data_IF_898408369336
#
_entry.id   IF_898408369336
#
_cell.length_a   1.000
_cell.length_b   1.000
_cell.length_c   1.000
_cell.angle_alpha   90.00
_cell.angle_beta   90.00
_cell.angle_gamma   90.00
#
_symmetry.space_group_name_H-M   'P 1'
#
loop_
_entity.id
_entity.type
_entity.pdbx_description
1 polymer ?
#
# COMPACT_ATOMS: atom_id res chain seq x y z
N UNK A 1 13.43 16.66 8.23
CA UNK A 1 11.79 16.90 8.65
C UNK A 1 11.57 16.36 7.86
N UNK A 2 11.22 16.18 6.65
CA UNK A 2 10.10 15.70 5.70
C UNK A 2 10.11 13.92 6.03
N UNK A 3 11.30 13.55 5.79
CA UNK A 3 11.22 11.93 6.36
C UNK A 3 10.24 11.54 7.72
N UNK A 4 10.65 12.02 8.99
CA UNK A 4 10.53 11.82 10.04
C UNK A 4 8.69 12.27 9.66
N UNK A 5 7.98 13.38 9.07
CA UNK A 5 6.91 13.62 8.76
C UNK A 5 6.42 12.75 8.58
N UNK A 6 6.87 12.17 7.62
CA UNK A 6 6.14 11.19 6.36
C UNK A 6 6.03 9.88 8.09
N UNK A 7 6.86 9.66 8.10
CA UNK A 7 6.88 8.00 9.01
C UNK A 7 6.06 8.05 10.24
N UNK A 8 5.94 9.47 11.30
CA UNK A 8 5.18 9.65 12.00
C UNK A 8 3.79 9.97 11.25
N UNK A 9 3.22 10.32 10.46
CA UNK A 9 1.85 10.32 9.83
C UNK A 9 1.42 8.84 9.62
N UNK A 10 2.09 8.34 8.72
CA UNK A 10 1.95 6.52 8.49
C UNK A 10 1.74 5.67 9.57
N UNK A 11 2.87 5.75 10.88
CA UNK A 11 2.94 5.52 12.55
C UNK A 11 1.61 5.71 12.99
N UNK A 12 1.24 6.74 13.23
CA UNK A 12 0.10 7.53 13.91
C UNK A 12 -0.98 6.57 13.39
N UNK A 13 -1.40 6.53 11.95
CA UNK A 13 -2.31 5.78 11.51
C UNK A 13 -2.35 4.17 11.68
N UNK A 14 -1.50 4.12 11.94
CA UNK A 14 -0.94 2.48 11.72
C UNK A 14 -1.36 2.16 13.58
N UNK A 15 -0.74 2.73 14.57
CA UNK A 15 -0.67 2.80 16.18
C UNK A 15 -2.11 2.98 16.36
N UNK A 16 -2.87 3.74 16.07
CA UNK A 16 -4.43 3.97 16.30
C UNK A 16 -4.86 1.99 15.56
N UNK A 17 -4.84 2.00 14.60
CA UNK A 17 -5.36 0.97 14.07
C UNK A 17 -5.03 -1.08 15.03
N UNK A 18 -3.38 -0.38 15.67
CA UNK A 18 -2.82 -1.82 15.96
C UNK A 18 -3.08 -1.61 17.49
N UNK A 19 -3.70 -0.93 18.42
CA UNK A 19 -4.55 -0.57 19.55
C UNK A 19 -5.97 -1.23 19.38
N UNK A 20 -6.52 -0.81 18.32
CA UNK A 20 -8.02 -1.02 18.52
C UNK A 20 -7.92 -2.86 18.22
N UNK A 21 -7.17 -3.42 17.38
CA UNK A 21 -7.28 -4.45 16.70
C UNK A 21 -6.64 -5.08 18.10
N UNK A 22 -5.84 -5.32 18.81
CA UNK A 22 -5.48 -5.56 20.00
C UNK A 22 -6.39 -6.05 21.19
N UNK A 23 -6.99 -4.42 21.40
CA UNK A 23 -7.99 -4.29 22.10
C UNK A 23 -8.73 -5.38 22.31
N UNK A 24 -9.77 -4.88 20.59
CA UNK A 24 -10.96 -5.97 20.08
C UNK A 24 -10.21 -7.79 20.41
N UNK A 25 -9.32 -7.90 19.92
CA UNK A 25 -8.44 -9.51 20.08
C UNK A 25 -8.56 -9.83 21.68
N UNK A 26 -8.24 -9.07 22.75
CA UNK A 26 -8.25 -9.47 23.79
C UNK A 26 -9.75 -9.89 24.25
N UNK A 27 -10.70 -8.87 24.02
CA UNK A 27 -12.14 -9.57 24.62
C UNK A 27 -12.40 -10.33 23.49
N UNK A 28 -12.45 -10.80 22.19
CA UNK A 28 -12.60 -11.81 21.96
C UNK A 28 -12.35 -13.02 21.28
N UNK A 29 -10.94 -12.95 21.55
CA UNK A 29 -10.05 -14.24 20.88
C UNK A 29 -8.67 -13.90 22.00
N UNK A 30 -8.10 -14.98 21.95
CA UNK A 30 -6.83 -15.19 22.66
C UNK A 30 -5.45 -15.08 21.48
N UNK A 31 -5.91 -14.35 20.30
CA UNK A 31 -4.82 -14.16 19.58
C UNK A 31 -3.61 -13.37 19.87
N UNK A 32 -3.41 -12.84 21.12
CA UNK A 32 -2.14 -12.59 21.35
C UNK A 32 -0.70 -13.58 21.81
N UNK A 33 -1.26 -14.57 22.51
CA UNK A 33 -0.87 -15.33 22.66
C UNK A 33 -0.19 -16.25 21.62
N UNK A 34 -1.67 -16.41 21.00
CA UNK A 34 -1.33 -17.33 19.82
C UNK A 34 -0.31 -17.03 18.51
N UNK A 35 -0.11 -15.75 18.75
CA UNK A 35 0.65 -14.56 17.59
C UNK A 35 2.14 -14.84 18.04
N UNK A 36 2.23 -13.85 19.70
CA UNK A 36 3.56 -13.46 20.20
C UNK A 36 3.97 -14.62 21.46
N UNK A 37 3.40 -15.71 21.72
CA UNK A 37 3.95 -16.64 22.55
C UNK A 37 3.56 -16.04 23.71
N UNK A 38 4.21 -16.78 24.64
CA UNK A 38 4.23 -16.50 25.98
C UNK A 38 5.60 -15.59 26.43
N UNK A 39 5.79 -15.45 28.07
CA UNK A 39 7.05 -15.12 28.47
C UNK A 39 7.80 -13.75 27.29
N UNK A 40 9.03 -13.45 28.05
CA UNK A 40 9.66 -12.07 27.87
C UNK A 40 9.60 -11.76 26.02
N UNK A 41 9.90 -12.51 25.31
CA UNK A 41 9.88 -12.71 23.95
C UNK A 41 8.34 -11.92 23.61
N UNK A 42 7.86 -12.19 23.57
CA UNK A 42 6.07 -12.05 23.18
C UNK A 42 6.13 -10.42 23.27
N UNK A 43 6.83 -10.11 24.37
CA UNK A 43 6.02 -8.21 24.79
C UNK A 43 7.56 -7.40 23.50
N UNK A 44 9.22 -7.99 23.09
CA UNK A 44 9.46 -8.15 22.23
C UNK A 44 8.92 -7.73 20.73
N UNK A 45 8.36 -9.01 20.38
CA UNK A 45 7.74 -9.59 19.22
C UNK A 45 6.74 -8.44 18.87
N UNK A 46 5.66 -8.33 20.20
CA UNK A 46 4.53 -6.64 19.93
C UNK A 46 5.20 -5.77 20.11
N UNK A 47 6.33 -5.12 20.78
CA UNK A 47 6.97 -4.38 20.25
C UNK A 47 7.55 -3.92 18.89
N UNK A 48 8.41 -4.66 18.15
CA UNK A 48 8.71 -4.84 16.78
C UNK A 48 7.41 -4.50 15.73
N UNK A 49 6.56 -5.39 16.19
CA UNK A 49 5.36 -5.21 15.27
C UNK A 49 4.69 -3.73 15.34
N UNK A 50 4.50 -3.79 16.72
CA UNK A 50 4.05 -2.06 16.83
C UNK A 50 4.63 -1.19 16.74
N UNK A 51 5.92 -0.84 15.74
CA UNK A 51 6.95 -0.18 15.02
C UNK A 51 7.01 -0.43 13.87
N UNK A 52 6.07 -1.47 13.51
CA UNK A 52 5.51 -2.25 12.30
C UNK A 52 7.05 -2.30 11.15
N UNK A 53 7.95 -3.01 11.88
CA UNK A 53 9.22 -4.00 11.60
C UNK A 53 9.52 -5.18 11.84
N UNK A 54 8.21 -5.56 12.17
CA UNK A 54 8.03 -7.64 12.33
C UNK A 54 8.54 -8.19 10.96
N UNK A 55 8.04 -7.72 9.68
CA UNK A 55 8.49 -8.35 8.61
C UNK A 55 10.01 -8.23 8.44
N UNK A 56 10.35 -7.21 8.59
CA UNK A 56 12.34 -6.99 8.00
C UNK A 56 12.90 -7.79 9.23
N UNK A 57 12.66 -8.06 10.88
CA UNK A 57 13.11 -8.37 11.29
C UNK A 57 12.66 -10.06 11.94
N UNK A 58 12.12 -10.84 10.49
CA UNK A 58 11.27 -12.11 10.25
C UNK A 58 10.29 -12.17 11.47
N UNK A 59 10.15 -11.69 12.38
CA UNK A 59 9.53 -11.51 13.84
C UNK A 59 7.85 -11.75 13.13
N UNK A 60 7.13 -12.75 14.53
CA UNK A 60 5.48 -12.73 14.62
C UNK A 60 4.87 -11.57 14.23
N UNK A 61 3.94 -11.41 13.32
CA UNK A 61 3.41 -10.04 13.39
C UNK A 61 1.70 -10.58 13.17
N UNK A 62 0.99 -9.21 13.91
CA UNK A 62 -0.52 -9.66 14.56
C UNK A 62 -1.60 -9.97 13.15
N UNK A 63 -1.15 -9.59 11.91
CA UNK A 63 -1.80 -9.13 11.22
C UNK A 63 -1.07 -9.54 9.25
N UNK A 64 -1.55 -10.31 9.00
CA UNK A 64 -0.42 -11.13 7.41
C UNK A 64 -0.14 -10.09 6.80
N UNK A 65 -1.35 -8.91 6.93
CA UNK A 65 -1.07 -7.25 6.08
C UNK A 65 0.02 -6.57 6.52
N UNK A 66 0.41 -6.48 7.55
CA UNK A 66 0.99 -5.44 8.16
C UNK A 66 2.82 -5.57 7.84
N UNK A 67 3.23 -6.73 6.74
CA UNK A 67 4.46 -6.87 6.03
C UNK A 67 4.28 -5.05 5.51
N UNK A 68 3.17 -4.87 5.10
CA UNK A 68 3.63 -3.17 4.31
C UNK A 68 4.47 -2.24 5.27
N UNK A 69 4.12 -2.21 6.52
CA UNK A 69 4.29 -1.30 7.54
C UNK A 69 5.86 -1.65 7.41
N UNK A 70 6.54 -2.88 7.34
CA UNK A 70 8.11 -2.60 7.32
C UNK A 70 8.76 -2.16 5.48
N UNK A 71 7.96 -2.21 4.50
CA UNK A 71 8.14 -1.65 3.48
C UNK A 71 8.19 -0.37 3.60
N UNK A 72 6.82 0.36 3.64
CA UNK A 72 6.67 1.70 3.27
C UNK A 72 7.62 1.90 4.70
N UNK A 73 8.24 1.77 5.80
CA UNK A 73 9.01 2.37 6.57
C UNK A 73 10.33 2.32 6.13
N UNK A 74 10.98 1.24 4.85
CA UNK A 74 11.93 1.04 4.46
C UNK A 74 12.48 2.00 3.37
N UNK A 75 11.01 2.10 2.38
CA UNK A 75 10.68 3.22 1.44
C UNK A 75 10.86 4.57 1.76
N UNK A 76 10.10 4.91 3.48
CA UNK A 76 10.18 6.62 3.54
C UNK A 76 11.69 6.83 4.03
N UNK A 77 12.18 5.87 4.76
CA UNK A 77 13.66 6.04 5.53
C UNK A 77 14.90 6.06 4.19
N UNK A 78 14.74 5.36 3.11
CA UNK A 78 15.37 5.31 1.71
C UNK A 78 14.90 6.50 0.56
N UNK A 79 13.84 7.39 0.57
CA UNK A 79 13.47 7.72 0.17
C UNK A 79 14.36 9.00 -0.14
N UNK A 80 14.84 9.96 0.57
CA UNK A 80 16.28 10.71 -0.06
C UNK A 80 17.14 10.20 -0.55
N UNK A 81 17.84 8.91 -0.29
CA UNK A 81 18.58 8.34 -1.26
C UNK A 81 18.18 8.18 -2.30
N UNK A 82 17.00 7.06 -2.87
CA UNK A 82 16.26 7.16 -4.40
C UNK A 82 16.50 8.23 -4.71
N UNK A 83 15.74 9.67 -4.41
CA UNK A 83 15.70 10.93 -5.00
C UNK A 83 17.04 11.21 -5.62
N UNK A 84 17.92 11.33 -4.55
CA UNK A 84 19.40 11.75 -5.59
C UNK A 84 19.71 10.59 -6.67
N UNK A 85 19.84 9.72 -6.45
CA UNK A 85 19.84 8.30 -7.24
C UNK A 85 19.04 8.64 -8.84
N UNK A 86 17.86 8.95 -8.48
CA UNK A 86 16.84 9.42 -9.57
C UNK A 86 17.42 10.51 -10.50
N UNK A 87 17.59 11.47 -9.59
CA UNK A 87 18.08 12.73 -10.12
C UNK A 87 19.01 12.38 -10.62
N UNK A 88 20.16 11.41 -10.72
CA UNK A 88 21.62 11.39 -11.60
C UNK A 88 21.43 10.86 -12.53
N UNK A 89 20.62 9.47 -12.08
CA UNK A 89 20.94 8.10 -13.16
C UNK A 89 19.23 7.67 -13.53
N UNK A 90 18.08 8.40 -13.49
CA UNK A 90 17.08 9.03 -14.39
C UNK A 90 16.99 7.31 -14.54
N UNK A 91 16.44 6.97 -15.92
CA UNK A 91 16.04 5.80 -16.58
C UNK A 91 17.06 4.16 -16.28
N UNK A 92 18.30 4.65 -15.65
CA UNK A 92 18.74 3.38 -15.30
C UNK A 92 18.61 2.83 -13.98
N UNK A 93 18.22 3.89 -13.29
CA UNK A 93 18.04 3.47 -12.11
C UNK A 93 16.72 2.51 -12.02
N UNK A 94 15.81 2.39 -12.86
CA UNK A 94 14.55 1.77 -13.23
C UNK A 94 15.23 0.74 -13.44
N UNK A 95 16.04 0.46 -14.56
CA UNK A 95 16.48 -0.79 -15.29
C UNK A 95 17.32 -1.07 -14.06
N UNK A 96 18.14 -0.95 -13.34
CA UNK A 96 18.63 -1.49 -11.84
C UNK A 96 17.86 -1.93 -11.00
N UNK A 97 16.91 -1.28 -10.72
CA UNK A 97 15.78 -2.01 -9.05
C UNK A 97 15.09 -3.01 -10.25
N UNK A 98 14.68 -3.40 -11.78
CA UNK A 98 14.72 -4.77 -11.93
C UNK A 98 15.66 -5.67 -12.31
N UNK A 99 16.90 -5.82 -12.34
CA UNK A 99 17.82 -6.61 -12.52
C UNK A 99 18.67 -7.09 -11.26
N UNK A 100 19.22 -6.03 -10.51
CA UNK A 100 19.67 -5.98 -9.13
C UNK A 100 19.24 -6.81 -8.19
N UNK A 101 18.03 -7.41 -8.17
CA UNK A 101 18.09 -8.32 -6.54
C UNK A 101 17.89 -9.13 -7.31
N UNK A 102 17.78 -9.64 -8.91
CA UNK A 102 17.53 -10.84 -9.11
C UNK A 102 18.70 -11.34 -9.37
N UNK A 103 19.71 -10.68 -9.85
CA UNK A 103 21.27 -10.83 -10.29
C UNK A 103 22.30 -11.33 -8.62
N UNK A 104 21.58 -10.59 -7.64
CA UNK A 104 22.48 -10.45 -6.10
C UNK A 104 21.95 -11.24 -5.32
N UNK A 105 20.70 -12.07 -5.32
CA UNK A 105 19.75 -12.79 -4.08
C UNK A 105 19.66 -11.96 -2.99
N UNK A 106 19.52 -10.57 -3.04
CA UNK A 106 19.43 -9.43 -1.80
C UNK A 106 18.27 -10.11 -0.65
N UNK A 107 18.98 -10.02 -0.15
CA UNK A 107 18.12 -10.21 1.83
C UNK A 107 16.51 -9.18 1.82
N UNK A 108 15.65 -9.20 2.03
CA UNK A 108 14.77 -8.80 2.79
C UNK A 108 13.43 -8.54 0.92
N UNK A 109 13.62 -9.78 0.51
CA UNK A 109 12.91 -9.83 -0.83
C UNK A 109 11.57 -9.16 -1.24
N UNK A 110 11.16 -8.57 -0.03
CA UNK A 110 9.41 -7.68 -0.25
C UNK A 110 10.18 -6.08 -0.52
N UNK A 111 11.38 -5.30 -0.16
CA UNK A 111 11.97 -4.20 0.10
C UNK A 111 12.33 -4.82 -2.08
N UNK A 112 12.55 -5.41 -2.51
CA UNK A 112 13.22 -5.49 -3.80
C UNK A 112 11.89 -5.61 -4.87
N UNK A 113 11.36 -6.27 -4.58
CA UNK A 113 10.09 -6.87 -5.29
C UNK A 113 9.15 -5.62 -5.53
N UNK A 114 9.19 -4.45 -4.60
CA UNK A 114 8.46 -3.40 -4.56
C UNK A 114 9.46 -2.26 -5.31
N UNK A 115 10.73 -2.71 -5.07
CA UNK A 115 11.13 -1.01 -5.42
C UNK A 115 11.40 -0.56 -7.00
N UNK A 116 10.90 -1.46 -7.84
CA UNK A 116 10.29 -0.80 -9.26
C UNK A 116 9.62 0.28 -8.92
N UNK A 117 8.24 -0.67 -8.76
CA UNK A 117 7.12 0.00 -8.68
C UNK A 117 7.66 1.51 -7.36
N UNK A 118 7.81 1.39 -6.92
CA UNK A 118 8.51 2.59 -6.02
C UNK A 118 8.97 3.58 -7.31
N UNK A 119 10.22 3.26 -7.59
CA UNK A 119 10.74 4.43 -8.19
C UNK A 119 10.74 4.54 -9.46
N UNK A 120 9.55 3.34 -10.58
CA UNK A 120 8.71 4.37 -11.62
C UNK A 120 7.59 5.21 -11.10
N UNK A 121 6.74 5.36 -9.82
CA UNK A 121 5.97 6.13 -9.53
C UNK A 121 6.90 7.51 -9.40
N UNK A 122 8.10 7.62 -8.63
CA UNK A 122 8.83 8.78 -8.26
C UNK A 122 9.38 9.25 -9.59
N UNK A 123 10.04 9.24 -10.50
CA UNK A 123 10.26 9.14 -12.07
C UNK A 123 8.73 9.60 -13.04
N UNK A 124 8.02 8.57 -12.68
CA UNK A 124 6.64 9.44 -13.12
C UNK A 124 5.95 10.73 -12.99
N UNK A 125 6.68 10.94 -11.57
CA UNK A 125 6.25 12.39 -10.35
C UNK A 125 7.16 13.16 -11.18
N UNK A 126 8.36 12.96 -11.09
CA UNK A 126 9.40 14.09 -11.31
C UNK A 126 9.17 14.49 -12.66
N UNK A 127 8.57 13.41 -13.57
CA UNK A 127 9.05 13.72 -14.98
C UNK A 127 6.91 14.62 -15.73
N UNK A 128 6.38 14.77 -14.98
CA UNK A 128 4.65 14.78 -15.00
C UNK A 128 4.48 14.03 -16.16
N UNK A 129 4.78 12.56 -16.12
CA UNK A 129 4.58 11.62 -17.60
C UNK A 129 3.04 11.93 -17.31
N UNK A 130 2.29 11.44 -16.20
CA UNK A 130 0.95 11.50 -16.06
C UNK A 130 0.09 12.83 -16.99
N UNK A 131 0.37 13.63 -16.85
CA UNK A 131 -0.14 14.99 -17.34
C UNK A 131 0.43 15.15 -18.83
N UNK A 132 1.85 15.17 -19.34
CA UNK A 132 2.08 14.71 -20.81
C UNK A 132 1.55 13.35 -21.63
N UNK A 133 1.03 12.62 -20.95
CA UNK A 133 0.32 11.21 -21.50
C UNK A 133 -0.73 11.74 -21.74
N UNK A 134 -1.96 12.68 -20.71
CA UNK A 134 -3.05 13.32 -21.14
C UNK A 134 -3.14 14.21 -21.95
N UNK A 135 -1.84 15.33 -22.26
CA UNK A 135 -2.16 15.98 -22.85
C UNK A 135 -2.07 15.83 -24.79
N UNK A 136 -0.97 14.57 -24.54
CA UNK A 136 -0.64 13.66 -26.05
C UNK A 136 -1.99 13.22 -26.57
N UNK A 137 -2.53 12.41 -25.16
CA UNK A 137 -3.61 11.91 -25.59
C UNK A 137 -5.26 13.19 -26.11
N UNK A 138 -5.24 14.14 -25.36
CA UNK A 138 -6.02 15.02 -25.71
C UNK A 138 -5.96 15.49 -27.03
N UNK A 139 -5.00 15.33 -27.66
CA UNK A 139 -4.48 16.29 -28.89
C UNK A 139 -4.96 15.38 -29.90
N UNK A 140 -4.99 13.88 -29.82
CA UNK A 140 -5.71 12.96 -30.71
C UNK A 140 -7.36 13.41 -31.11
N UNK A 141 -7.22 13.01 -32.85
CA UNK A 141 -8.96 13.07 -33.04
C UNK A 141 -9.29 12.06 -32.24
N UNK A 142 -10.73 11.98 -32.71
CA UNK A 142 -11.46 10.77 -31.85
C UNK A 142 -11.77 9.73 -32.21
N UNK A 143 -11.33 9.01 -33.26
CA UNK A 143 -10.90 7.68 -34.00
C UNK A 143 -9.96 7.13 -33.31
N UNK A 144 -8.71 7.88 -32.94
CA UNK A 144 -7.24 7.49 -32.01
C UNK A 144 -8.00 7.49 -30.93
N UNK A 145 -8.77 8.39 -30.28
CA UNK A 145 -8.87 8.00 -28.58
C UNK A 145 -9.46 6.68 -28.43
N UNK A 146 -10.59 6.91 -29.44
CA UNK A 146 -11.27 5.75 -29.62
C UNK A 146 -10.86 4.27 -29.43
N UNK A 147 -9.88 4.08 -30.33
CA UNK A 147 -8.53 3.08 -30.46
C UNK A 147 -7.71 3.33 -29.28
N UNK A 148 -7.10 4.02 -28.98
CA UNK A 148 -6.12 3.77 -27.64
C UNK A 148 -7.21 3.35 -26.57
N UNK A 149 -8.34 4.07 -26.17
CA UNK A 149 -9.27 3.23 -25.34
C UNK A 149 -9.40 1.85 -25.45
N UNK A 150 -9.61 1.35 -26.21
CA UNK A 150 -10.17 -0.31 -26.98
C UNK A 150 -8.68 -0.73 -26.36
N UNK A 151 -7.58 -0.56 -27.08
CA UNK A 151 -6.64 -1.09 -26.87
C UNK A 151 -5.96 -1.08 -25.40
N UNK A 152 -5.89 0.07 -24.48
CA UNK A 152 -5.75 0.16 -23.56
C UNK A 152 -6.63 -0.85 -21.98
N UNK A 153 -8.21 -0.77 -22.69
CA UNK A 153 -9.10 -1.74 -22.03
C UNK A 153 -8.79 -3.35 -22.35
N UNK A 154 -8.34 -3.81 -23.32
CA UNK A 154 -7.65 -5.00 -23.93
C UNK A 154 -6.69 -5.59 -23.27
N UNK A 155 -5.55 -4.59 -23.07
CA UNK A 155 -4.38 -4.46 -22.06
C UNK A 155 -4.61 -4.90 -21.12
N UNK A 156 -5.60 -4.35 -20.36
CA UNK A 156 -5.84 -4.81 -18.52
C UNK A 156 -5.95 -6.03 -18.60
N UNK A 157 -6.80 -6.88 -19.14
CA UNK A 157 -6.56 -8.36 -19.18
C UNK A 157 -5.36 -9.40 -19.44
N UNK A 158 -4.81 -8.79 -20.78
CA UNK A 158 -3.61 -9.41 -21.02
C UNK A 158 -2.68 -9.14 -20.45
N UNK A 159 -1.98 -7.77 -19.39
CA UNK A 159 -1.06 -7.82 -18.24
C UNK A 159 -1.69 -8.66 -16.94
N UNK A 160 -2.46 -8.94 -16.72
CA UNK A 160 -3.18 -9.67 -15.54
C UNK A 160 -2.79 -11.66 -15.99
N UNK A 161 -2.92 -11.82 -17.18
CA UNK A 161 -2.60 -13.33 -17.61
C UNK A 161 -0.85 -13.22 -18.22
N UNK A 162 -0.34 -12.52 -18.52
CA UNK A 162 1.39 -12.34 -18.51
C UNK A 162 1.64 -12.30 -17.43
N UNK A 163 1.04 -11.68 -16.06
CA UNK A 163 1.62 -11.77 -14.53
C UNK A 163 1.46 -12.84 -14.22
N UNK A 164 0.42 -13.37 -14.24
CA UNK A 164 0.08 -14.98 -13.86
C UNK A 164 0.82 -16.26 -14.65
N UNK A 165 1.66 -15.49 -15.81
CA UNK A 165 1.99 -16.51 -16.05
C UNK A 165 3.38 -17.20 -15.53
N UNK A 166 3.63 -19.33 -15.54
CA UNK A 166 4.57 -19.45 -14.80
C UNK A 166 5.98 -19.27 -15.39
N UNK A 167 5.63 -18.71 -16.36
CA UNK A 167 7.31 -18.56 -17.71
C UNK A 167 7.66 -16.89 -17.41
N UNK A 168 6.63 -16.49 -17.59
CA UNK A 168 7.16 -14.97 -17.72
C UNK A 168 7.35 -14.29 -16.90
N UNK A 169 5.73 -14.20 -16.40
CA UNK A 169 4.84 -13.60 -15.33
C UNK A 169 6.11 -14.16 -14.39
N UNK A 170 6.17 -15.12 -13.41
CA UNK A 170 7.25 -15.52 -12.54
C UNK A 170 8.76 -15.15 -12.56
N UNK A 171 9.23 -15.03 -13.80
CA UNK A 171 10.38 -14.68 -13.78
C UNK A 171 10.44 -13.22 -13.66
N UNK A 172 9.63 -12.13 -14.19
CA UNK A 172 10.31 -11.01 -14.02
C UNK A 172 8.60 -10.70 -13.13
N UNK A 173 8.51 -11.19 -12.16
CA UNK A 173 7.78 -10.25 -10.93
C UNK A 173 8.34 -9.12 -10.65
N UNK A 174 9.21 -8.56 -10.28
CA UNK A 174 9.97 -7.29 -10.09
C UNK A 174 9.34 -6.39 -11.15
N UNK A 175 9.27 -6.81 -12.49
CA UNK A 175 8.71 -5.67 -13.75
C UNK A 175 7.31 -5.68 -13.23
N UNK A 176 7.15 -6.45 -13.43
CA UNK A 176 5.19 -6.55 -13.22
C UNK A 176 4.62 -6.25 -12.43
N UNK A 177 5.03 -6.05 -10.70
CA UNK A 177 4.45 -5.20 -9.67
C UNK A 177 4.97 -3.52 -10.06
N UNK A 178 5.50 -3.31 -10.78
CA UNK A 178 5.51 -1.89 -11.42
C UNK A 178 4.63 -1.68 -12.41
N UNK A 179 4.88 -2.86 -13.64
CA UNK A 179 4.48 -2.40 -14.73
C UNK A 179 2.86 -2.13 -14.50
N UNK A 180 1.95 -2.99 -13.68
CA UNK A 180 0.53 -3.37 -13.72
C UNK A 180 0.00 -2.33 -13.04
N UNK A 181 0.63 -2.00 -11.71
CA UNK A 181 -0.51 -0.69 -11.18
C UNK A 181 0.09 1.00 -11.90
N UNK A 182 1.02 0.38 -12.55
CA UNK A 182 1.37 2.19 -13.77
C UNK A 182 0.37 2.04 -14.44
N UNK A 183 0.49 1.29 -15.14
CA UNK A 183 -0.78 0.60 -16.49
C UNK A 183 -2.16 0.86 -16.22
N UNK A 184 -2.35 0.55 -14.83
CA UNK A 184 -3.89 0.97 -14.36
C UNK A 184 -3.96 2.27 -13.69
N UNK A 185 -3.28 2.98 -13.32
CA UNK A 185 -3.46 4.40 -12.98
C UNK A 185 -3.43 5.43 -14.41
N UNK A 186 -2.63 4.63 -15.20
CA UNK A 186 -2.89 5.59 -16.81
C UNK A 186 -4.48 5.39 -17.09
N UNK A 187 -4.65 4.62 -17.32
CA UNK A 187 -6.26 4.20 -17.88
C UNK A 187 -6.90 4.87 -16.94
N UNK A 188 -7.04 4.62 -15.58
CA UNK A 188 -7.85 5.46 -14.68
C UNK A 188 -7.97 6.76 -14.93
N UNK A 189 -6.62 7.61 -15.23
CA UNK A 189 -6.15 8.68 -15.44
C UNK A 189 -7.04 9.66 -16.79
N UNK A 190 -6.67 8.85 -18.09
CA UNK A 190 -7.42 8.47 -18.88
C UNK A 190 -8.88 8.95 -19.26
N UNK A 191 -9.49 7.91 -18.50
CA UNK A 191 -10.73 7.33 -18.48
C UNK A 191 -11.51 7.45 -17.78
N UNK A 192 -11.04 6.51 -16.82
CA UNK A 192 -12.33 6.72 -15.39
C UNK A 192 -12.55 7.92 -14.72
N UNK A 193 -11.48 8.81 -14.03
CA UNK A 193 -11.90 10.08 -13.68
C UNK A 193 -12.78 11.27 -13.88
N UNK A 194 -12.96 10.97 -15.05
CA UNK A 194 -13.83 12.29 -16.08
C UNK A 194 -15.32 11.26 -15.94
N UNK A 195 -15.63 10.40 -15.36
CA UNK A 195 -16.97 9.72 -15.11
C UNK A 195 -17.24 10.47 -13.60
N UNK A 196 -17.59 11.32 -13.12
CA UNK A 196 -17.76 11.84 -11.89
C UNK A 196 -18.28 10.96 -11.17
N UNK A 197 -19.24 9.85 -11.18
CA UNK A 197 -19.93 9.24 -10.13
C UNK A 197 -19.13 8.29 -9.86
N UNK A 198 -18.21 7.68 -10.73
CA UNK A 198 -17.05 6.53 -10.48
C UNK A 198 -16.07 7.62 -9.61
N UNK A 199 -15.19 8.48 -9.98
CA UNK A 199 -14.42 9.37 -9.57
C UNK A 199 -14.74 9.71 -8.13
N UNK A 200 -16.06 10.01 -8.22
CA UNK A 200 -16.42 9.93 -6.32
C UNK A 200 -16.44 8.57 -5.81
N UNK A 201 -16.67 7.81 -6.23
CA UNK A 201 -16.53 6.34 -5.14
C UNK A 201 -15.11 6.10 -5.13
N UNK A 202 -14.32 6.17 -6.74
CA UNK A 202 -12.71 5.91 -6.51
C UNK A 202 -12.10 6.65 -5.26
N UNK A 203 -12.82 8.47 -5.09
CA UNK A 203 -12.06 8.98 -4.36
C UNK A 203 -12.40 8.95 -3.04
N UNK A 204 -13.76 7.97 -2.60
CA UNK A 204 -13.81 7.95 -1.55
C UNK A 204 -13.32 6.85 -1.23
N UNK A 205 -13.43 5.80 -1.82
CA UNK A 205 -12.53 4.56 -1.44
C UNK A 205 -11.22 4.72 -1.30
N UNK A 206 -10.47 5.44 -2.06
CA UNK A 206 -9.51 5.82 -1.81
C UNK A 206 -8.75 6.67 -0.55
N UNK A 207 -9.83 7.67 -0.07
CA UNK A 207 -9.45 8.14 1.48
C UNK A 207 -9.47 6.90 2.82
N UNK A 208 -10.23 6.11 2.71
CA UNK A 208 -10.62 4.79 3.57
C UNK A 208 -9.37 3.81 3.19
N UNK A 209 -8.67 3.85 2.01
CA UNK A 209 -8.23 2.65 1.70
C UNK A 209 -7.30 1.88 2.43
N UNK A 210 -6.36 2.97 3.14
CA UNK A 210 -5.61 2.48 3.87
C UNK A 210 -5.66 1.80 5.83
N UNK A 211 -7.24 2.59 6.11
CA UNK A 211 -7.42 1.67 7.36
C UNK A 211 -7.81 0.38 6.70
N UNK A 212 -8.81 0.07 5.61
CA UNK A 212 -9.48 -1.33 4.72
C UNK A 212 -8.11 -2.20 4.99
N UNK A 213 -7.25 -1.57 4.01
CA UNK A 213 -5.90 -2.60 4.14
C UNK A 213 -5.88 -3.06 5.59
N UNK A 214 -5.31 -2.13 6.19
CA UNK A 214 -4.60 -2.73 7.82
C UNK A 214 -6.04 -3.54 8.10
N UNK A 215 -7.34 -3.60 7.80
CA UNK A 215 -7.71 -4.37 8.97
C UNK A 215 -8.37 -5.24 7.75
N UNK A 216 -8.85 -5.79 7.26
CA UNK A 216 -9.27 -6.88 6.02
C UNK A 216 -9.22 -7.65 6.51
N UNK A 217 -7.75 -7.70 6.70
CA UNK A 217 -7.65 -9.81 7.20
C UNK A 217 -8.41 -10.02 8.45
N UNK A 218 -8.01 -9.16 9.17
CA UNK A 218 -8.22 -9.56 10.84
C UNK A 218 -10.23 -10.10 10.61
N UNK A 219 -10.91 -9.01 9.95
CA UNK A 219 -12.23 -9.36 9.40
C UNK A 219 -12.62 -10.81 8.36
N UNK A 220 -12.02 -10.46 7.59
CA UNK A 220 -11.60 -12.10 7.14
C UNK A 220 -11.10 -13.38 7.23
N UNK A 221 -10.30 -13.28 8.21
CA UNK A 221 -9.49 -14.42 8.22
C UNK A 221 -9.55 -14.78 10.05
N UNK A 222 -9.80 -13.68 11.05
CA UNK A 222 -10.40 -14.09 12.65
C UNK A 222 -11.53 -13.83 12.47
N UNK A 223 -12.29 -12.49 12.69
CA UNK A 223 -13.25 -12.63 13.81
C UNK A 223 -14.92 -12.88 12.63
N UNK A 224 -14.76 -12.84 11.39
CA UNK A 224 -16.17 -12.97 9.98
C UNK A 224 -15.79 -14.20 9.37
N UNK A 225 -14.76 -14.77 9.78
CA UNK A 225 -14.37 -15.80 8.87
C UNK A 225 -15.52 -16.80 8.12
N UNK A 226 -16.53 -17.47 9.04
CA UNK A 226 -17.03 -18.13 8.49
C UNK A 226 -18.34 -17.21 7.47
N UNK A 227 -19.30 -16.46 8.05
CA UNK A 227 -19.93 -15.21 7.69
C UNK A 227 -18.82 -14.84 6.12
N UNK A 228 -17.72 -14.58 5.91
CA UNK A 228 -16.86 -13.98 4.69
C UNK A 228 -17.04 -14.89 3.45
N UNK A 229 -17.13 -16.66 4.23
CA UNK A 229 -16.93 -17.66 2.89
C UNK A 229 -18.64 -18.29 2.70
N UNK A 230 -19.65 -17.87 3.43
CA UNK A 230 -20.77 -18.13 3.44
C UNK A 230 -21.54 -17.98 1.91
N UNK A 231 -21.24 -17.54 1.18
CA UNK A 231 -22.23 -16.96 0.08
C UNK A 231 -21.99 -17.80 -1.22
N UNK A 232 -20.85 -18.85 -1.06
CA UNK A 232 -20.45 -19.64 -1.66
C UNK A 232 -19.88 -19.31 -3.08
N UNK A 233 -20.12 -17.87 -3.81
CA UNK A 233 -19.90 -16.99 -4.58
C UNK A 233 -18.56 -16.13 -4.56
N UNK A 234 -17.25 -16.15 -4.93
CA UNK A 234 -16.39 -15.40 -5.12
C UNK A 234 -16.72 -13.91 -5.08
N UNK A 235 -17.79 -13.39 -6.03
CA UNK A 235 -18.28 -12.07 -6.18
C UNK A 235 -18.51 -11.71 -4.86
N UNK A 236 -19.65 -12.65 -4.68
CA UNK A 236 -20.64 -11.99 -3.22
C UNK A 236 -19.37 -11.88 -2.08
N UNK A 237 -18.58 -13.00 -1.87
CA UNK A 237 -16.85 -12.79 -0.58
C UNK A 237 -16.51 -11.40 -1.08
N UNK A 238 -16.21 -10.98 -2.04
CA UNK A 238 -15.50 -9.54 -2.55
C UNK A 238 -16.47 -8.70 -2.44
N UNK A 239 -17.67 -8.74 -3.03
CA UNK A 239 -18.89 -7.35 -1.92
C UNK A 239 -18.24 -7.61 -0.75
N UNK A 240 -18.70 -8.55 0.15
CA UNK A 240 -18.84 -8.35 1.52
C UNK A 240 -18.05 -8.19 2.45
N UNK A 241 -17.13 -8.24 1.45
CA UNK A 241 -15.58 -7.98 2.36
C UNK A 241 -15.09 -6.62 2.13
N UNK A 242 -15.53 -5.41 0.80
CA UNK A 242 -15.43 -4.31 0.34
C UNK A 242 -16.46 -3.72 1.60
N UNK A 243 -17.74 -4.48 2.04
CA UNK A 243 -18.30 -3.11 2.20
C UNK A 243 -18.25 -3.01 3.86
N UNK A 244 -17.49 -4.20 4.19
CA UNK A 244 -17.10 -4.74 5.64
C UNK A 244 -16.16 -3.83 6.40
N UNK A 245 -14.94 -4.27 5.40
CA UNK A 245 -13.81 -3.11 5.31
C UNK A 245 -14.48 -1.53 5.16
N UNK A 246 -14.98 -1.32 4.55
CA UNK A 246 -15.72 0.39 4.45
C UNK A 246 -16.59 0.50 5.31
N UNK A 247 -17.25 -0.26 6.00
CA UNK A 247 -18.06 0.18 7.76
C UNK A 247 -16.69 0.60 8.86
N UNK A 248 -16.15 -0.48 8.60
CA UNK A 248 -15.22 -0.55 10.03
C UNK A 248 -13.84 0.52 9.82
N UNK A 249 -13.85 0.96 8.32
CA UNK A 249 -12.99 2.31 8.01
C UNK A 249 -13.57 3.52 8.60
N UNK A 250 -15.06 3.28 8.18
CA UNK A 250 -16.06 4.94 8.52
C UNK A 250 -15.59 4.64 9.99
N UNK A 251 -16.47 3.45 11.02
CA UNK A 251 -16.17 3.78 12.21
C UNK A 251 -14.56 3.84 12.72
N UNK A 252 -13.35 3.67 12.31
CA UNK A 252 -12.26 4.27 12.80
C UNK A 252 -11.90 5.79 12.12
N UNK A 253 -12.56 6.15 11.37
CA UNK A 253 -12.58 7.76 11.01
C UNK A 253 -13.23 8.32 12.32
N UNK A 254 -14.69 7.93 12.74
CA UNK A 254 -15.33 8.86 13.80
C UNK A 254 -14.57 8.45 15.00
N UNK A 255 -13.60 7.39 15.41
CA UNK A 255 -12.80 7.06 16.57
C UNK A 255 -11.79 8.09 16.44
N UNK A 256 -11.14 8.69 15.39
CA UNK A 256 -10.23 9.27 15.27
C UNK A 256 -10.75 10.73 15.15
N UNK A 257 -12.22 11.10 14.99
CA UNK A 257 -12.90 12.63 14.95
C UNK A 257 -12.75 12.64 16.45
N UNK A 258 -13.36 11.91 17.25
CA UNK A 258 -13.69 11.83 18.32
C UNK A 258 -12.69 12.23 19.71
N UNK A 259 -11.20 11.25 19.21
CA UNK A 259 -10.44 11.61 20.10
C UNK A 259 -9.47 13.14 19.37
N UNK A 260 -10.39 13.46 18.56
CA UNK A 260 -9.18 14.58 18.21
C UNK A 260 -7.98 13.86 17.22
N UNK A 261 -7.53 12.94 16.65
CA UNK A 261 -6.66 12.49 16.50
C UNK A 261 -5.46 13.54 15.48
N UNK A 262 -5.71 14.43 14.66
CA UNK A 262 -5.57 14.96 14.34
C UNK A 262 -4.81 16.20 15.26
N UNK A 263 -5.23 16.41 15.97
CA UNK A 263 -4.47 17.67 17.09
C UNK A 263 -3.32 16.55 17.28
N UNK A 264 -3.33 15.23 17.99
CA UNK A 264 -2.04 14.47 18.63
C UNK A 264 -1.51 13.67 17.69
N UNK A 265 -1.70 13.95 16.17
CA UNK A 265 -0.38 13.52 15.60
C UNK A 265 0.16 15.07 15.16
N UNK A 266 -0.55 16.08 15.43
CA UNK A 266 0.37 17.24 14.98
C UNK A 266 1.26 17.53 16.09
N UNK A 267 1.06 17.54 17.36
CA UNK A 267 1.37 17.64 18.65
C UNK A 267 2.94 16.69 19.06
N UNK A 268 2.38 15.18 18.15
CA UNK A 268 3.78 14.21 17.97
C UNK A 268 4.33 14.77 17.39
N UNK A 269 4.62 14.95 15.70
CA UNK A 269 5.13 15.31 14.94
C UNK A 269 5.88 16.40 15.41
N UNK A 270 5.33 17.73 15.93
CA UNK A 270 6.32 19.11 16.22
C UNK A 270 7.16 18.99 17.51
N UNK A 271 6.76 18.06 18.79
CA UNK A 271 7.57 17.69 19.60
C UNK A 271 8.99 16.28 18.84
N UNK A 272 8.46 15.39 18.11
CA UNK A 272 9.71 14.97 17.38
C UNK A 272 10.59 15.73 16.35
N UNK A 273 10.28 16.57 15.93
CA UNK A 273 10.68 17.86 15.30
C UNK A 273 11.78 18.67 15.97
N UNK A 274 11.23 19.02 16.95
CA UNK A 274 12.03 19.32 18.28
C UNK A 274 13.12 19.10 18.65
N UNK A 275 12.57 17.22 19.40
CA UNK A 275 13.57 16.67 19.62
C UNK A 275 15.03 16.39 18.82
N UNK A 276 14.65 16.25 17.52
CA UNK A 276 15.65 15.75 16.98
C UNK A 276 16.55 17.34 15.89
N UNK A 277 15.36 18.54 16.82
CA UNK A 277 16.26 19.72 16.44
C UNK A 277 16.18 19.62 14.68
N UNK A 278 14.97 19.21 14.67
CA UNK A 278 14.97 19.50 12.37
C UNK A 278 14.17 20.72 12.39
N UNK A 279 14.91 21.85 11.91
CA UNK A 279 14.26 23.21 11.60
C UNK A 279 13.49 23.22 10.23
#
# INVERSE_FOLDING_TARGET
KYTVNRYLTMMMGFWLIFLLVHILSGIFTDRFTEVYGTGTYSVIYFLIDGIGLAKLFDTPTFCATWWYMSLATMLILLFPMFKKLLERYQGILLILTIFLPKAFNLPYADLWRWLFCYTLGMYMAEHDLLAKIKEKFTSFGMLKRCLIFGILTIGIPVIIMLRQSEGFGIKFLYLWEGIAPAYVIVYAYLFVVWIKPLAAVLHFLGKHSMNMFLTHTMFRAVYFHDFMYSFYSMWLDYIALIIVSVLVSVAIEIVKKLIRFQKITTFVKDRACQILKLT
#
